data_IF_468565448147
#
_entry.id   IF_468565448147
#
_cell.length_a   1.000
_cell.length_b   1.000
_cell.length_c   1.000
_cell.angle_alpha   90.00
_cell.angle_beta   90.00
_cell.angle_gamma   90.00
#
_symmetry.space_group_name_H-M   'P 1'
#
loop_
_entity.id
_entity.type
_entity.pdbx_description
1 polymer ?
#
# COMPACT_ATOMS: atom_id res chain seq x y z
N UNK A 1 -23.87 12.56 -0.86
CA UNK A 1 -24.57 12.46 0.28
C UNK A 1 -23.79 11.75 0.72
N UNK A 2 -23.67 11.70 2.21
CA UNK A 2 -23.14 10.81 3.07
C UNK A 2 -24.45 9.85 3.26
N UNK A 3 -24.06 8.61 2.42
CA UNK A 3 -25.38 7.35 3.53
C UNK A 3 -24.90 7.36 4.48
N UNK A 4 -26.04 7.82 5.33
CA UNK A 4 -26.07 7.26 6.54
C UNK A 4 -26.31 5.96 6.87
N UNK A 5 -25.19 4.90 7.00
CA UNK A 5 -25.36 3.39 7.42
C UNK A 5 -25.12 3.31 8.60
N UNK A 6 -26.69 2.75 9.27
CA UNK A 6 -26.72 2.33 9.95
C UNK A 6 -26.15 0.93 10.52
N UNK A 7 -24.52 1.07 11.45
CA UNK A 7 -24.06 -0.18 11.79
C UNK A 7 -24.55 -1.25 12.01
N UNK A 8 -25.33 -1.22 12.92
CA UNK A 8 -26.07 -2.28 13.61
C UNK A 8 -26.72 -3.47 12.49
N UNK A 9 -26.86 -2.56 11.17
CA UNK A 9 -27.56 -3.32 9.78
C UNK A 9 -26.49 -3.45 8.96
N UNK A 10 -25.97 -3.80 9.25
CA UNK A 10 -24.24 -4.29 8.19
C UNK A 10 -23.76 -5.20 8.60
N UNK A 11 -23.86 -6.53 7.64
CA UNK A 11 -22.97 -7.55 8.89
C UNK A 11 -21.72 -7.24 7.54
N UNK A 12 -20.48 -7.35 8.25
CA UNK A 12 -19.35 -7.19 7.74
C UNK A 12 -18.46 -8.57 8.06
N UNK A 13 -18.38 -9.08 6.55
CA UNK A 13 -16.72 -10.24 6.55
C UNK A 13 -15.29 -9.25 6.72
N UNK A 14 -14.76 -9.80 7.93
CA UNK A 14 -13.84 -9.04 7.78
C UNK A 14 -12.42 -9.93 7.43
N UNK A 15 -11.94 -9.85 6.15
CA UNK A 15 -10.93 -10.42 5.50
C UNK A 15 -9.41 -10.34 5.96
N UNK A 16 -8.94 -11.76 6.74
CA UNK A 16 -7.97 -11.65 7.38
C UNK A 16 -6.76 -12.67 7.53
N UNK A 17 -5.75 -12.60 7.43
CA UNK A 17 -4.72 -14.20 7.51
C UNK A 17 -4.28 -14.21 5.72
N UNK A 18 -5.31 -15.03 5.02
CA UNK A 18 -4.97 -15.54 3.62
C UNK A 18 -3.38 -16.59 3.76
N UNK A 19 -2.83 -16.61 2.34
CA UNK A 19 -1.65 -17.25 1.95
C UNK A 19 -0.05 -16.75 1.54
N UNK A 20 -0.39 -15.31 2.05
CA UNK A 20 0.87 -14.60 1.47
C UNK A 20 2.04 -14.91 3.06
N UNK A 21 3.19 -14.24 2.21
CA UNK A 21 4.60 -14.25 3.23
C UNK A 21 4.03 -13.18 4.51
N UNK A 22 3.04 -12.50 4.21
CA UNK A 22 2.44 -11.49 5.10
C UNK A 22 0.93 -11.75 6.21
N UNK A 23 1.44 -13.05 6.42
CA UNK A 23 -0.29 -13.43 7.05
C UNK A 23 -0.39 -13.22 8.39
N UNK A 24 0.78 -12.94 9.19
CA UNK A 24 1.06 -12.35 10.86
C UNK A 24 0.52 -11.03 10.76
N UNK A 25 0.94 -10.16 9.95
CA UNK A 25 0.56 -8.42 9.50
C UNK A 25 -0.67 -8.86 9.25
N UNK A 26 -1.50 -9.14 8.62
CA UNK A 26 -2.66 -9.32 7.72
C UNK A 26 -3.36 -9.84 8.99
N UNK A 27 -3.32 -10.93 9.89
CA UNK A 27 -4.25 -10.90 11.51
C UNK A 27 -3.94 -10.08 12.23
N UNK A 28 -3.08 -9.55 12.67
CA UNK A 28 -2.56 -8.28 13.46
C UNK A 28 -3.43 -7.11 13.18
N UNK A 29 -3.41 -6.78 11.98
CA UNK A 29 -4.37 -5.93 11.07
C UNK A 29 -5.64 -5.95 11.20
N UNK A 30 -6.37 -7.22 11.00
CA UNK A 30 -7.30 -7.51 11.04
C UNK A 30 -8.15 -7.80 12.48
N UNK A 31 -7.06 -8.29 13.84
CA UNK A 31 -7.20 -7.69 15.21
C UNK A 31 -7.91 -6.48 15.28
N UNK A 32 -6.65 -5.61 14.53
CA UNK A 32 -7.21 -4.07 15.19
C UNK A 32 -8.48 -3.51 14.62
N UNK A 33 -8.62 -3.90 13.47
CA UNK A 33 -9.73 -3.69 12.19
C UNK A 33 -11.40 -3.94 13.42
N UNK A 34 -10.97 -4.96 13.58
CA UNK A 34 -12.13 -6.35 14.24
C UNK A 34 -12.79 -4.44 15.81
N UNK A 35 -11.56 -4.92 16.03
CA UNK A 35 -12.34 -4.03 18.27
C UNK A 35 -12.53 -2.61 17.46
N UNK A 36 -12.27 -2.12 16.22
CA UNK A 36 -12.64 -0.80 15.44
C UNK A 36 -14.09 -0.93 15.15
N UNK A 37 -14.14 -2.00 14.39
CA UNK A 37 -15.39 -2.09 13.88
C UNK A 37 -16.52 -2.42 15.12
N UNK A 38 -16.38 -3.40 15.69
CA UNK A 38 -17.39 -3.83 17.09
C UNK A 38 -17.39 -2.36 17.80
N UNK A 39 -16.51 -1.69 17.57
CA UNK A 39 -17.03 -0.30 18.78
C UNK A 39 -17.74 0.99 18.01
N UNK A 40 -17.67 0.79 16.66
CA UNK A 40 -18.18 1.55 15.88
C UNK A 40 -19.78 1.08 15.58
N UNK A 41 -19.67 -0.52 16.26
CA UNK A 41 -21.78 -1.01 16.64
C UNK A 41 -21.47 -1.86 15.20
N UNK A 42 -20.49 -2.54 14.18
CA UNK A 42 -20.93 -3.26 13.17
C UNK A 42 -20.96 -4.84 13.56
N UNK A 43 -21.84 -5.81 13.38
CA UNK A 43 -21.72 -6.85 13.72
C UNK A 43 -20.80 -7.49 13.01
N UNK A 44 -19.10 -8.44 13.31
CA UNK A 44 -18.31 -8.42 12.13
C UNK A 44 -17.90 -9.73 12.66
N UNK A 45 -17.55 -10.62 11.63
CA UNK A 45 -17.07 -12.14 11.41
C UNK A 45 -15.88 -11.85 10.76
N UNK A 46 -15.04 -12.85 11.25
CA UNK A 46 -13.54 -12.91 10.44
C UNK A 46 -13.63 -14.00 10.00
N UNK A 47 -12.88 -13.47 8.64
CA UNK A 47 -12.99 -14.85 7.21
C UNK A 47 -11.66 -14.91 6.94
N UNK A 48 -10.82 -16.21 7.47
CA UNK A 48 -9.21 -16.37 6.69
C UNK A 48 -9.80 -16.90 4.99
N UNK A 49 -9.37 -16.51 4.34
CA UNK A 49 -9.01 -16.96 2.79
C UNK A 49 -8.26 -17.84 2.51
N UNK A 50 -7.29 -18.45 3.22
CA UNK A 50 -6.75 -19.60 3.57
C UNK A 50 -7.11 -21.00 3.56
N UNK A 51 -8.56 -20.68 4.97
CA UNK A 51 -9.70 -21.75 4.68
C UNK A 51 -10.51 -21.72 3.78
N UNK A 52 -10.81 -23.23 3.45
CA UNK A 52 -12.03 -22.88 2.23
C UNK A 52 -13.34 -23.25 2.72
N UNK A 53 -13.48 -23.51 3.95
CA UNK A 53 -14.58 -23.08 4.76
C UNK A 53 -15.11 -21.68 5.48
N UNK A 54 -13.94 -20.77 4.92
CA UNK A 54 -14.53 -19.32 5.50
C UNK A 54 -14.84 -18.84 3.89
N UNK A 55 -14.16 -18.83 2.84
CA UNK A 55 -14.67 -18.78 1.67
C UNK A 55 -16.05 -19.40 0.79
N UNK A 56 -16.38 -20.44 1.82
CA UNK A 56 -17.38 -21.26 1.13
C UNK A 56 -18.70 -20.21 2.20
N UNK A 57 -18.08 -19.75 3.38
CA UNK A 57 -19.52 -18.25 4.06
C UNK A 57 -19.54 -17.65 3.37
N UNK A 58 -18.24 -16.66 2.47
CA UNK A 58 -18.42 -16.00 2.11
C UNK A 58 -19.79 -15.88 0.94
N UNK A 59 -20.08 -16.88 0.20
CA UNK A 59 -20.95 -17.54 -0.86
C UNK A 59 -22.61 -17.64 -0.08
N UNK A 60 -22.24 -18.47 0.93
CA UNK A 60 -23.09 -18.87 1.40
C UNK A 60 -24.33 -18.49 2.41
N UNK A 61 -23.76 -16.85 3.28
CA UNK A 61 -24.11 -16.28 4.34
C UNK A 61 -24.00 -14.89 3.73
N UNK A 62 -25.76 -14.58 4.37
CA UNK A 62 -25.75 -12.77 3.66
C UNK A 62 -24.57 -11.78 4.63
N UNK A 63 -23.74 -11.99 3.88
CA UNK A 63 -22.95 -10.36 3.90
C UNK A 63 -22.96 -8.98 3.30
N UNK A 64 -23.20 -8.07 3.76
CA UNK A 64 -23.77 -6.72 3.33
C UNK A 64 -22.04 -5.84 3.12
N UNK A 65 -20.84 -6.02 3.34
CA UNK A 65 -19.93 -5.64 3.03
C UNK A 65 -18.40 -6.81 3.44
N UNK A 66 -17.84 -6.67 2.55
CA UNK A 66 -16.18 -7.31 3.10
C UNK A 66 -15.33 -6.23 3.32
N UNK A 67 -14.61 -6.46 4.50
CA UNK A 67 -13.63 -5.29 4.83
C UNK A 67 -12.38 -6.10 5.30
N UNK A 68 -11.32 -5.54 3.96
CA UNK A 68 -9.99 -5.92 3.65
C UNK A 68 -8.85 -5.41 4.04
N UNK A 69 -8.29 -6.85 5.23
CA UNK A 69 -7.23 -6.30 5.89
C UNK A 69 -5.85 -7.43 5.41
N UNK A 70 -6.24 -7.83 4.10
CA UNK A 70 -5.18 -8.83 3.34
C UNK A 70 -3.92 -8.14 2.88
N UNK A 71 -3.08 -8.77 2.78
CA UNK A 71 -1.24 -8.08 2.43
C UNK A 71 -0.95 -9.02 1.81
N UNK A 72 -0.40 -8.67 0.65
CA UNK A 72 0.71 -9.05 -0.17
C UNK A 72 -0.07 -10.43 -1.66
N UNK A 73 0.53 -11.38 -1.70
CA UNK A 73 0.18 -11.70 -2.88
C UNK A 73 -1.67 -12.35 -2.04
N UNK A 74 -2.53 -12.45 -3.66
CA UNK A 74 -3.27 -13.33 -3.12
C UNK A 74 -4.44 -11.79 -2.49
N UNK A 75 -3.98 -10.93 -1.44
CA UNK A 75 -4.62 -9.76 -1.20
C UNK A 75 -4.82 -8.40 -1.58
N UNK A 76 -3.85 -8.19 -1.80
CA UNK A 76 -3.40 -6.78 -2.62
C UNK A 76 -3.39 -6.18 -4.25
N UNK A 77 -3.38 -8.15 -4.93
CA UNK A 77 -3.28 -8.31 -6.27
C UNK A 77 -4.31 -8.62 -7.19
N UNK A 78 -5.94 -7.40 -6.88
CA UNK A 78 -6.61 -8.15 -7.51
C UNK A 78 -7.53 -9.85 -7.06
N UNK A 79 -6.76 -10.54 -6.70
CA UNK A 79 -7.16 -11.70 -6.99
C UNK A 79 -8.37 -12.36 -5.57
N UNK A 80 -8.38 -11.61 -4.89
CA UNK A 80 -9.56 -11.31 -3.54
C UNK A 80 -10.67 -10.40 -4.21
N UNK A 81 -10.41 -9.11 -4.71
CA UNK A 81 -11.39 -8.47 -5.00
C UNK A 81 -12.04 -8.97 -6.20
N UNK A 82 -11.64 -9.53 -7.66
CA UNK A 82 -12.04 -10.21 -8.32
C UNK A 82 -13.20 -11.45 -8.13
N UNK A 83 -12.62 -12.25 -6.83
CA UNK A 83 -13.67 -12.71 -6.42
C UNK A 83 -14.69 -12.47 -5.58
N UNK A 84 -14.63 -11.30 -4.93
CA UNK A 84 -15.67 -10.32 -4.20
C UNK A 84 -16.71 -9.74 -5.36
N UNK A 85 -16.35 -9.51 -6.59
CA UNK A 85 -16.68 -9.35 -8.04
C UNK A 85 -17.74 -9.97 -8.22
N UNK A 86 -16.85 -11.45 -8.29
CA UNK A 86 -18.09 -12.62 -8.69
C UNK A 86 -19.08 -13.14 -7.89
N UNK A 87 -19.06 -13.11 -6.78
CA UNK A 87 -20.09 -13.15 -6.10
C UNK A 87 -21.04 -11.82 -5.19
N UNK A 88 -20.69 -10.88 -6.32
CA UNK A 88 -21.65 -9.58 -6.05
C UNK A 88 -21.55 -8.93 -4.90
N UNK A 89 -20.44 -9.18 -3.67
CA UNK A 89 -19.98 -8.73 -2.33
C UNK A 89 -19.47 -7.66 -2.57
N UNK A 90 -19.95 -6.05 -2.04
CA UNK A 90 -18.99 -4.77 -1.94
C UNK A 90 -17.93 -4.94 -0.57
N UNK A 91 -16.60 -3.80 -1.17
CA UNK A 91 -15.33 -4.64 -0.48
C UNK A 91 -14.71 -3.26 0.05
N UNK A 92 -14.12 -3.17 0.66
CA UNK A 92 -13.48 -2.03 0.96
C UNK A 92 -12.17 -1.84 -0.11
N UNK A 93 -11.74 -0.70 0.04
CA UNK A 93 -10.20 -0.57 -0.76
C UNK A 93 -10.14 -0.57 -2.10
N UNK A 94 -9.33 -0.30 -3.15
CA UNK A 94 -9.03 -0.72 -4.29
C UNK A 94 -9.99 -1.80 -5.39
N UNK A 95 -10.38 -1.54 -6.35
CA UNK A 95 -10.85 -3.01 -7.20
C UNK A 95 -9.94 -3.86 -7.59
N UNK A 96 -9.84 -4.54 -8.46
CA UNK A 96 -9.18 -5.64 -9.37
C UNK A 96 -8.28 -5.17 -9.81
N UNK A 97 -8.65 -3.43 -10.89
CA UNK A 97 -7.53 -3.52 -11.69
C UNK A 97 -6.48 -2.42 -11.05
N UNK A 98 -6.99 -1.67 -10.34
CA UNK A 98 -6.32 -0.79 -9.26
C UNK A 98 -4.97 -1.39 -8.39
N UNK A 99 -5.71 -2.55 -7.94
CA UNK A 99 -5.10 -3.61 -6.90
C UNK A 99 -3.73 -4.27 -7.78
N UNK A 100 -4.01 -5.02 -9.11
CA UNK A 100 -3.02 -5.47 -9.65
C UNK A 100 -2.07 -5.16 -10.29
N UNK A 101 -2.28 -3.27 -10.37
CA UNK A 101 -1.73 -2.46 -11.25
C UNK A 101 -0.55 -1.48 -10.36
N UNK A 102 -1.22 -1.10 -9.21
CA UNK A 102 -0.11 -1.06 -7.89
C UNK A 102 0.50 -1.94 -7.40
N UNK A 103 0.30 -2.97 -7.16
CA UNK A 103 1.05 -3.98 -6.37
C UNK A 103 2.29 -4.05 -7.63
N UNK A 104 2.31 -4.42 -9.21
CA UNK A 104 3.26 -4.06 -9.86
C UNK A 104 4.37 -2.79 -10.54
N UNK A 105 4.88 -2.65 -9.83
CA UNK A 105 6.20 -1.20 -9.56
C UNK A 105 6.13 -0.73 -10.49
N UNK A 106 6.42 -1.61 -11.56
CA UNK A 106 6.89 -1.32 -12.85
C UNK A 106 5.93 -0.53 -13.90
N UNK A 107 4.58 -1.56 -14.12
CA UNK A 107 3.63 -0.91 -14.37
C UNK A 107 3.14 0.53 -13.49
N UNK A 108 2.52 0.65 -12.40
CA UNK A 108 2.36 2.08 -11.37
C UNK A 108 3.33 2.93 -12.18
N UNK A 109 4.45 2.93 -12.12
CA UNK A 109 5.38 3.54 -12.64
C UNK A 109 4.79 4.67 -13.95
N UNK A 110 5.01 3.75 -15.01
CA UNK A 110 4.39 4.05 -15.92
C UNK A 110 3.21 5.31 -15.79
N UNK A 111 2.42 4.81 -15.16
CA UNK A 111 0.92 5.65 -15.06
C UNK A 111 1.34 7.32 -14.09
N UNK A 112 2.21 6.65 -13.35
CA UNK A 112 2.82 8.29 -12.67
C UNK A 112 3.91 8.75 -13.50
N UNK A 113 4.34 8.06 -14.73
CA UNK A 113 5.25 9.33 -15.91
C UNK A 113 4.06 9.92 -16.24
N UNK A 114 3.16 9.02 -17.32
CA UNK A 114 2.22 9.54 -17.85
C UNK A 114 1.29 11.03 -17.38
N UNK A 115 1.18 10.61 -15.77
CA UNK A 115 0.25 11.72 -14.93
C UNK A 115 1.48 13.29 -14.53
N UNK A 116 2.67 12.69 -14.98
CA UNK A 116 3.66 13.99 -14.62
C UNK A 116 4.26 13.69 -13.00
N UNK A 117 3.90 12.84 -12.51
CA UNK A 117 3.97 12.52 -11.42
C UNK A 117 5.49 11.77 -10.87
N UNK A 118 6.40 12.50 -9.90
CA UNK A 118 7.71 12.38 -10.03
C UNK A 118 8.05 10.68 -9.30
N UNK A 119 8.83 10.27 -10.46
CA UNK A 119 9.19 8.86 -9.60
C UNK A 119 10.81 8.16 -10.10
N UNK A 120 11.60 7.80 -9.39
CA UNK A 120 12.97 7.53 -9.58
C UNK A 120 12.92 7.05 -10.91
N UNK A 121 13.63 7.59 -11.68
CA UNK A 121 14.04 7.16 -13.12
C UNK A 121 14.38 5.08 -12.60
N UNK A 122 13.65 4.55 -13.57
CA UNK A 122 13.92 3.10 -13.74
C UNK A 122 13.83 2.19 -14.62
N UNK A 123 14.45 0.85 -14.91
CA UNK A 123 14.68 0.35 -15.89
C UNK A 123 14.02 -1.36 -15.06
N UNK A 124 13.23 -2.36 -15.78
CA UNK A 124 12.52 -3.35 -15.73
C UNK A 124 13.57 -4.40 -16.22
N UNK A 125 13.93 -5.37 -15.66
CA UNK A 125 14.77 -6.47 -16.16
C UNK A 125 13.82 -7.72 -16.15
N UNK A 126 13.57 -8.55 -16.95
CA UNK A 126 13.31 -10.26 -16.68
C UNK A 126 14.31 -11.20 -16.65
N UNK A 127 13.91 -12.14 -16.03
CA UNK A 127 15.15 -13.22 -15.69
C UNK A 127 15.57 -13.52 -16.87
N UNK A 128 16.88 -14.02 -16.95
CA UNK A 128 17.59 -14.32 -18.34
C UNK A 128 17.75 -13.60 -19.04
N UNK A 129 17.57 -12.27 -18.90
CA UNK A 129 17.69 -11.29 -19.59
C UNK A 129 19.46 -10.45 -19.31
N UNK A 130 20.26 -10.35 -20.27
CA UNK A 130 21.65 -10.41 -20.01
C UNK A 130 21.72 -8.49 -19.51
N UNK A 131 22.06 -8.15 -18.63
CA UNK A 131 22.02 -6.21 -17.99
C UNK A 131 23.89 -6.40 -18.13
N UNK A 132 24.05 -5.21 -18.43
CA UNK A 132 25.23 -4.52 -18.36
C UNK A 132 25.05 -3.48 -17.41
N UNK A 133 25.55 -3.93 -16.07
CA UNK A 133 25.61 -3.20 -14.99
C UNK A 133 26.55 -1.84 -15.14
N UNK A 134 27.77 -1.52 -15.83
CA UNK A 134 28.04 -0.32 -16.37
C UNK A 134 27.37 0.25 -17.30
N UNK A 135 26.39 0.34 -17.85
CA UNK A 135 25.30 0.71 -18.75
C UNK A 135 23.90 1.18 -17.65
N UNK A 136 23.84 0.96 -16.58
CA UNK A 136 23.35 0.61 -15.87
C UNK A 136 23.63 1.79 -14.86
N UNK A 137 24.91 1.85 -14.44
CA UNK A 137 25.55 2.98 -13.50
C UNK A 137 25.78 4.35 -14.59
N UNK A 138 26.30 4.25 -15.85
CA UNK A 138 25.99 5.54 -16.69
C UNK A 138 24.56 6.40 -16.83
N UNK A 139 23.94 5.60 -16.50
CA UNK A 139 22.06 5.79 -16.74
C UNK A 139 21.69 6.64 -15.50
N UNK A 140 21.90 6.06 -14.73
CA UNK A 140 21.67 5.67 -13.12
C UNK A 140 22.07 6.46 -12.15
N UNK A 141 23.48 6.28 -11.94
CA UNK A 141 24.47 6.71 -10.98
C UNK A 141 25.25 5.39 -10.64
N UNK A 142 26.23 5.29 -9.69
CA UNK A 142 27.22 4.38 -8.49
C UNK A 142 25.82 3.84 -7.87
N UNK A 143 24.83 4.43 -7.47
CA UNK A 143 24.34 4.19 -6.05
C UNK A 143 22.63 3.59 -6.90
N UNK A 144 21.85 2.52 -6.17
CA UNK A 144 21.07 1.62 -7.34
C UNK A 144 20.46 1.10 -6.54
N UNK A 145 18.78 1.29 -6.43
CA UNK A 145 17.87 0.18 -5.40
C UNK A 145 17.46 -0.95 -6.85
N UNK A 146 17.95 -2.21 -6.07
CA UNK A 146 17.43 -3.52 -6.79
C UNK A 146 16.34 -4.28 -6.13
N UNK A 147 15.39 -4.62 -6.77
CA UNK A 147 13.97 -5.17 -6.56
C UNK A 147 13.22 -5.75 -6.94
N UNK A 148 12.68 -6.66 -6.54
CA UNK A 148 11.22 -7.27 -7.24
C UNK A 148 10.44 -7.08 -7.40
N UNK A 149 9.65 -6.92 -8.33
CA UNK A 149 8.25 -6.16 -9.22
C UNK A 149 7.31 -6.16 -8.49
N UNK A 150 6.82 -7.30 -8.36
CA UNK A 150 5.59 -7.76 -7.75
C UNK A 150 5.45 -8.00 -5.97
N UNK A 151 6.38 -7.81 -5.38
CA UNK A 151 6.78 -7.84 -3.54
C UNK A 151 6.56 -7.01 -2.75
N UNK A 152 5.86 -6.95 -1.50
CA UNK A 152 5.48 -6.04 -0.65
C UNK A 152 6.82 -6.05 0.17
N UNK A 153 6.83 -5.31 1.48
CA UNK A 153 7.14 -4.68 2.89
C UNK A 153 8.65 -4.98 2.43
N UNK A 154 9.42 -4.40 1.58
CA UNK A 154 10.44 -4.19 1.04
C UNK A 154 11.35 -5.65 0.59
N UNK A 155 10.81 -6.49 1.00
CA UNK A 155 11.30 -8.07 0.80
C UNK A 155 12.05 -8.11 -0.64
N UNK A 156 13.30 -8.26 -0.47
CA UNK A 156 14.24 -8.99 -1.58
C UNK A 156 14.58 -7.44 -1.99
N UNK A 157 14.41 -6.05 -1.26
CA UNK A 157 15.11 -4.87 -1.58
C UNK A 157 16.22 -4.63 -1.17
N UNK A 158 17.40 -4.35 -2.53
CA UNK A 158 18.49 -4.35 -1.96
C UNK A 158 19.18 -2.69 -2.78
N UNK A 159 20.16 -2.13 -1.67
CA UNK A 159 20.47 -0.97 -2.18
C UNK A 159 22.15 -0.90 -2.18
N UNK A 160 22.41 -0.79 -3.24
CA UNK A 160 23.73 -1.56 -4.28
C UNK A 160 24.50 -0.23 -4.65
N UNK A 161 26.04 -0.53 -4.69
CA UNK A 161 27.01 0.61 -5.34
C UNK A 161 28.06 -0.52 -5.96
N UNK A 162 28.19 -0.17 -7.06
CA UNK A 162 29.22 -0.33 -8.29
C UNK A 162 28.57 -1.65 -8.95
N UNK A 163 29.18 -1.85 -10.24
CA UNK A 163 29.00 -3.43 -11.27
C UNK A 163 28.50 -4.69 -10.52
N UNK A 164 29.74 -4.92 -9.95
CA UNK A 164 29.64 -6.27 -8.80
C UNK A 164 28.20 -6.33 -8.13
N UNK A 165 28.38 -5.37 -7.25
CA UNK A 165 26.61 -5.58 -6.45
C UNK A 165 25.59 -5.31 -6.90
N UNK A 166 25.53 -4.74 -8.14
CA UNK A 166 24.32 -5.10 -8.96
C UNK A 166 23.96 -6.15 -9.42
N UNK A 167 25.19 -6.99 -10.09
CA UNK A 167 24.76 -7.79 -10.65
C UNK A 167 24.42 -9.13 -9.36
N UNK A 168 24.95 -9.38 -8.34
CA UNK A 168 24.57 -10.19 -7.34
C UNK A 168 23.20 -9.94 -6.73
N UNK A 169 23.25 -8.54 -6.65
CA UNK A 169 21.43 -7.53 -5.90
C UNK A 169 20.47 -8.35 -7.11
N UNK A 170 20.71 -8.38 -8.67
CA UNK A 170 19.97 -8.97 -9.80
C UNK A 170 19.55 -10.69 -9.36
N UNK A 171 20.91 -11.35 -9.22
CA UNK A 171 20.63 -12.32 -9.10
C UNK A 171 19.97 -13.01 -7.80
N UNK A 172 20.16 -12.65 -6.80
CA UNK A 172 19.20 -12.69 -5.02
C UNK A 172 17.74 -11.97 -5.57
N UNK A 173 17.88 -11.26 -6.59
CA UNK A 173 16.18 -10.15 -6.80
C UNK A 173 15.26 -11.42 -7.35
N UNK A 174 15.97 -11.87 -8.63
CA UNK A 174 16.00 -13.45 -9.44
C UNK A 174 15.42 -14.47 -8.74
N UNK A 175 15.75 -14.82 -7.63
CA UNK A 175 15.41 -15.67 -6.91
C UNK A 175 13.51 -15.87 -5.85
N UNK A 176 13.16 -14.35 -6.10
CA UNK A 176 12.08 -14.17 -5.63
C UNK A 176 10.96 -14.01 -6.75
N UNK A 177 11.39 -13.00 -7.34
CA UNK A 177 10.62 -12.68 -8.95
C UNK A 177 11.21 -12.66 -10.57
N UNK A 178 10.16 -13.24 -11.03
CA UNK A 178 10.71 -13.36 -12.35
C UNK A 178 11.05 -11.61 -12.98
N UNK A 179 10.28 -10.59 -12.65
CA UNK A 179 10.54 -9.28 -13.21
C UNK A 179 11.07 -8.57 -11.75
N UNK A 180 12.11 -7.94 -12.69
CA UNK A 180 13.29 -7.28 -11.30
C UNK A 180 13.29 -5.51 -11.59
N UNK A 181 13.35 -4.81 -10.74
CA UNK A 181 13.10 -3.56 -10.79
C UNK A 181 14.58 -2.66 -10.77
N UNK A 182 15.26 -1.84 -11.28
CA UNK A 182 16.46 -1.31 -11.20
C UNK A 182 16.15 0.49 -11.18
N UNK A 183 16.19 0.69 -9.74
CA UNK A 183 15.83 2.69 -9.73
C UNK A 183 17.59 3.09 -9.10
N UNK A 184 17.34 4.31 -9.51
CA UNK A 184 17.83 5.57 -8.96
C UNK A 184 18.18 5.44 -7.97
N UNK A 185 19.20 5.05 -7.06
CA UNK A 185 18.98 5.66 -5.69
C UNK A 185 18.59 7.06 -5.48
N UNK A 186 17.52 7.40 -4.57
CA UNK A 186 17.34 9.22 -4.31
C UNK A 186 18.13 8.94 -2.78
N UNK A 187 18.51 9.94 -2.49
CA UNK A 187 19.15 10.36 -1.21
C UNK A 187 17.75 11.48 -0.28
N UNK A 188 17.40 11.15 0.46
CA UNK A 188 16.08 12.06 0.97
C UNK A 188 15.94 11.42 2.48
N UNK A 189 15.03 12.34 2.86
CA UNK A 189 13.70 11.47 4.00
C UNK A 189 12.70 11.06 3.60
N UNK A 190 11.97 10.31 4.06
CA UNK A 190 11.57 9.22 3.88
C UNK A 190 9.80 10.07 4.54
N UNK A 191 8.85 9.70 3.85
CA UNK A 191 7.38 10.26 3.96
C UNK A 191 6.63 8.94 3.69
N UNK A 192 5.38 9.25 4.47
CA UNK A 192 4.04 8.40 3.77
C UNK A 192 3.13 9.52 3.92
N UNK A 193 1.77 8.99 2.84
CA UNK A 193 0.31 10.06 2.79
C UNK A 193 -0.50 9.14 2.16
N UNK A 194 -1.54 9.08 3.40
CA UNK A 194 -2.73 8.32 3.10
C UNK A 194 -3.34 9.26 2.32
N UNK A 195 -4.26 8.74 1.28
CA UNK A 195 -5.62 9.31 0.97
C UNK A 195 -6.31 8.47 0.95
N UNK A 196 -8.10 8.92 0.94
CA UNK A 196 -9.52 8.28 1.86
C UNK A 196 -10.30 9.37 0.76
N UNK A 197 -11.07 8.11 0.12
CA UNK A 197 -12.39 8.37 -0.51
C UNK A 197 -12.34 8.25 -1.65
N UNK A 198 -13.60 8.47 -2.61
CA UNK A 198 -13.49 7.87 -4.20
C UNK A 198 -13.54 9.11 -5.56
N UNK A 199 -15.06 9.76 -5.43
CA UNK A 199 -15.04 10.51 -6.02
C UNK A 199 -14.22 11.96 -5.71
N UNK A 200 -14.13 12.46 -4.70
CA UNK A 200 -13.21 13.44 -3.93
C UNK A 200 -12.22 12.70 -3.19
N UNK A 201 -11.33 12.17 -3.60
CA UNK A 201 -10.39 11.54 -2.93
C UNK A 201 -9.38 12.91 -1.64
N UNK A 202 -9.05 12.89 -0.32
CA UNK A 202 -8.75 13.75 0.16
C UNK A 202 -7.09 12.50 1.01
N UNK A 203 -6.07 13.90 1.27
CA UNK A 203 -4.99 13.34 1.34
C UNK A 203 -5.22 13.22 3.19
N UNK A 204 -4.32 12.81 3.85
CA UNK A 204 -4.70 12.60 5.62
C UNK A 204 -3.36 13.62 5.60
N UNK A 205 -3.42 13.95 7.16
CA UNK A 205 -1.61 14.19 7.29
C UNK A 205 -0.29 13.69 6.94
N UNK A 206 0.28 14.09 6.64
CA UNK A 206 2.20 13.59 6.19
C UNK A 206 2.32 12.90 7.30
N UNK A 207 3.21 12.26 7.26
CA UNK A 207 3.96 11.10 8.39
C UNK A 207 5.31 11.35 7.88
N UNK A 208 6.07 11.41 8.77
CA UNK A 208 7.53 11.45 8.43
C UNK A 208 8.29 9.89 9.29
N UNK A 209 8.69 9.00 8.30
CA UNK A 209 9.42 8.07 8.41
C UNK A 209 10.63 7.66 8.92
N UNK A 210 11.04 7.93 10.48
CA UNK A 210 12.78 8.19 11.24
C UNK A 210 13.04 6.57 11.44
N UNK A 211 13.95 5.92 10.37
CA UNK A 211 14.12 4.79 10.64
C UNK A 211 15.59 4.88 11.83
N UNK A 212 15.57 4.07 12.72
CA UNK A 212 16.35 3.82 14.10
C UNK A 212 17.51 3.16 13.06
N UNK A 213 17.48 2.40 12.11
CA UNK A 213 18.71 1.86 11.71
C UNK A 213 19.14 2.57 10.22
N UNK A 214 19.86 2.60 9.58
CA UNK A 214 20.15 3.27 8.20
C UNK A 214 19.52 3.14 7.35
N UNK A 215 18.72 2.44 6.61
CA UNK A 215 17.64 1.59 6.24
C UNK A 215 16.17 1.56 6.93
N UNK A 216 15.29 2.04 5.86
CA UNK A 216 13.90 0.95 6.41
C UNK A 216 13.37 0.19 6.07
N UNK A 217 14.30 -1.51 6.62
CA UNK A 217 14.04 -2.56 6.06
C UNK A 217 12.69 -3.14 6.65
N UNK A 218 12.26 -4.63 6.21
CA UNK A 218 11.04 -5.57 6.80
C UNK A 218 11.09 -5.21 8.41
N UNK A 219 11.90 -5.23 8.83
CA UNK A 219 12.35 -5.08 10.28
C UNK A 219 11.79 -4.31 10.98
N UNK A 220 12.64 -2.89 10.48
CA UNK A 220 11.94 -1.67 10.80
C UNK A 220 10.71 -1.20 10.68
N UNK A 221 10.02 -2.10 9.57
CA UNK A 221 8.71 -1.61 9.33
C UNK A 221 7.88 -2.40 10.42
N UNK A 222 8.32 -3.55 10.94
CA UNK A 222 7.14 -4.39 12.00
C UNK A 222 7.63 -4.50 13.21
N UNK A 223 9.08 -4.31 13.53
CA UNK A 223 9.57 -4.87 14.56
C UNK A 223 9.00 -3.44 15.47
N UNK A 224 8.54 -3.65 16.65
CA UNK A 224 8.11 -2.72 17.85
C UNK A 224 9.50 -1.39 18.26
N UNK A 225 9.04 0.02 17.47
CA UNK A 225 10.22 0.59 18.08
C UNK A 225 11.08 0.66 16.61
N UNK A 226 11.25 -0.13 15.73
CA UNK A 226 11.95 0.14 14.29
C UNK A 226 12.09 1.49 13.77
N UNK A 227 10.99 2.25 13.73
CA UNK A 227 10.92 3.36 13.22
C UNK A 227 10.03 4.66 14.03
N UNK A 228 10.12 5.89 13.96
CA UNK A 228 9.46 6.29 14.63
C UNK A 228 8.70 7.37 13.60
N UNK A 229 7.63 7.47 13.94
CA UNK A 229 6.53 8.35 12.84
C UNK A 229 6.43 9.25 13.66
N UNK A 230 6.65 10.72 12.80
CA UNK A 230 6.04 12.03 12.97
C UNK A 230 4.61 11.85 12.17
N UNK A 231 3.88 12.42 12.94
CA UNK A 231 2.69 12.68 12.55
C UNK A 231 1.84 14.20 12.71
N UNK A 232 1.71 15.33 12.71
CA UNK A 232 1.70 15.80 11.58
C UNK A 232 3.45 16.03 11.08
N UNK A 233 4.06 15.97 10.12
CA UNK A 233 5.58 15.92 9.57
C UNK A 233 5.82 17.95 9.99
N UNK A 234 7.00 17.91 10.23
CA UNK A 234 7.43 19.12 10.04
C UNK A 234 7.86 19.37 8.75
N UNK A 235 7.17 20.29 7.45
CA UNK A 235 7.27 20.45 6.74
C UNK A 235 7.28 21.73 6.24
N UNK A 236 8.11 22.60 5.54
CA UNK A 236 7.06 24.13 4.68
C UNK A 236 5.81 23.45 4.41
N UNK A 237 4.68 24.15 4.56
CA UNK A 237 3.61 24.31 3.76
C UNK A 237 3.39 24.07 2.17
N UNK A 238 4.28 24.81 1.26
CA UNK A 238 4.59 24.43 -0.07
C UNK A 238 4.80 23.32 -0.69
N UNK A 239 5.71 23.02 0.33
CA UNK A 239 5.93 20.98 0.20
C UNK A 239 5.18 20.31 0.52
N UNK A 240 4.45 20.51 1.96
CA UNK A 240 3.80 19.60 2.43
C UNK A 240 2.17 19.53 1.20
N UNK A 241 1.76 21.07 0.85
CA UNK A 241 0.75 20.89 -0.15
C UNK A 241 1.26 20.54 -1.27
N UNK A 242 1.86 20.37 -1.61
CA UNK A 242 2.75 19.85 -2.82
C UNK A 242 2.87 17.99 -2.96
N UNK A 243 3.14 17.47 -1.73
CA UNK A 243 3.54 16.12 -1.37
C UNK A 243 1.83 15.75 -1.79
N UNK A 244 0.65 16.46 -0.52
CA UNK A 244 -0.41 15.86 -0.46
C UNK A 244 -1.03 16.01 -1.99
N UNK A 245 -0.50 16.63 -2.77
CA UNK A 245 -1.06 16.82 -3.94
C UNK A 245 -0.89 15.71 -4.96
N UNK A 246 0.51 15.34 -4.91
CA UNK A 246 1.05 13.81 -5.58
C UNK A 246 0.55 12.39 -5.25
N UNK A 247 0.27 12.88 -3.73
CA UNK A 247 -0.64 11.50 -3.48
C UNK A 247 -1.94 11.27 -3.65
N UNK A 248 -2.67 12.83 -3.89
CA UNK A 248 -3.81 12.91 -4.81
C UNK A 248 -3.99 12.18 -6.04
N UNK A 249 -2.84 12.81 -6.53
CA UNK A 249 -2.46 12.51 -8.35
C UNK A 249 -2.07 10.73 -8.51
N UNK A 250 -1.41 10.43 -6.98
CA UNK A 250 -1.26 8.64 -7.55
C UNK A 250 -2.13 7.99 -7.14
N UNK A 251 -3.60 8.31 -6.27
CA UNK A 251 -4.35 7.70 -6.00
C UNK A 251 -5.41 7.81 -7.34
N UNK A 252 -5.66 8.68 -7.69
CA UNK A 252 -6.11 8.45 -9.25
C UNK A 252 -5.51 8.15 -10.30
N UNK A 253 -4.27 8.78 -10.72
CA UNK A 253 -3.53 7.63 -11.72
C UNK A 253 -3.71 6.20 -11.61
N UNK A 254 -3.77 5.32 -10.38
CA UNK A 254 -3.95 4.21 -10.27
C UNK A 254 -5.32 3.57 -10.36
N UNK A 255 -6.48 4.92 -10.46
CA UNK A 255 -7.54 4.18 -10.30
C UNK A 255 -7.86 3.67 -9.06
N UNK A 256 -7.37 4.11 -7.58
CA UNK A 256 -7.68 3.26 -6.37
C UNK A 256 -9.04 4.20 -6.11
N UNK A 257 -9.73 3.53 -4.93
CA UNK A 257 -11.17 3.88 -3.99
C UNK A 257 -10.56 3.66 -2.84
N UNK A 258 -11.49 3.97 -1.97
CA UNK A 258 -11.44 4.10 -0.59
C UNK A 258 -10.38 4.88 -0.02
N UNK A 259 -9.03 4.12 -0.16
CA UNK A 259 -8.12 4.28 0.44
C UNK A 259 -6.67 3.69 -0.14
N UNK A 260 -5.63 4.75 -0.34
CA UNK A 260 -4.49 4.26 -0.64
C UNK A 260 -3.34 5.10 0.43
N UNK A 261 -2.18 4.19 0.04
CA UNK A 261 -1.09 4.79 0.88
C UNK A 261 0.24 5.23 0.16
N UNK A 262 0.68 6.19 -0.53
CA UNK A 262 1.91 6.28 -0.88
C UNK A 262 3.07 6.40 -0.40
N UNK A 263 4.20 5.73 -0.85
CA UNK A 263 5.34 6.62 0.36
C UNK A 263 6.56 7.30 -0.92
N UNK A 264 7.16 8.25 -0.31
CA UNK A 264 7.91 9.11 -0.80
C UNK A 264 9.43 9.41 -0.21
N UNK A 265 9.96 9.77 -1.17
CA UNK A 265 11.37 10.29 -0.67
C UNK A 265 11.74 11.55 -1.06
N UNK A 266 11.91 12.90 0.14
CA UNK A 266 12.01 14.15 -0.48
C UNK A 266 13.62 14.30 -0.05
N UNK A 267 13.86 15.09 -1.38
CA UNK A 267 15.82 15.39 -1.79
C UNK A 267 15.57 16.77 -0.56
N UNK A 268 16.96 17.20 -0.29
CA UNK A 268 17.23 18.52 0.24
C UNK A 268 16.81 19.65 -0.68
N UNK A 269 16.83 19.87 -1.89
CA UNK A 269 16.51 20.36 -2.93
C UNK A 269 15.02 20.48 -2.86
N UNK A 270 14.48 19.68 -2.08
CA UNK A 270 12.69 19.94 -2.17
C UNK A 270 12.28 19.21 -3.16
N UNK A 271 12.77 18.45 -4.02
CA UNK A 271 12.24 17.38 -5.19
C UNK A 271 11.68 16.16 -4.30
N UNK A 272 10.15 16.15 -4.52
CA UNK A 272 9.15 14.62 -4.05
C UNK A 272 9.35 13.37 -4.91
N UNK A 273 9.61 12.72 -5.32
CA UNK A 273 9.41 11.29 -5.60
C UNK A 273 8.69 10.27 -4.85
N UNK A 274 7.82 9.57 -5.59
CA UNK A 274 6.56 8.71 -5.09
C UNK A 274 7.27 7.47 -5.59
N UNK A 275 7.62 6.54 -4.48
CA UNK A 275 8.11 5.34 -4.66
C UNK A 275 7.41 4.23 -5.36
N UNK A 276 6.03 3.89 -4.12
CA UNK A 276 4.87 3.20 -4.45
C UNK A 276 3.40 3.30 -3.86
N UNK A 277 2.77 2.84 -4.25
CA UNK A 277 1.32 2.97 -3.74
C UNK A 277 0.93 1.68 -3.33
N UNK A 278 0.48 2.02 -1.68
CA UNK A 278 -0.32 0.39 -1.50
C UNK A 278 -2.05 0.57 -1.25
N UNK A 279 -2.39 -0.16 -1.75
CA UNK A 279 -3.98 -0.14 -2.03
C UNK A 279 -4.50 -0.64 -0.78
N UNK A 280 -4.35 -1.74 0.17
CA UNK A 280 -5.00 -1.94 1.34
C UNK A 280 -3.79 -1.77 2.91
N UNK A 281 -3.55 -0.32 2.66
CA UNK A 281 -3.18 -0.31 3.94
C UNK A 281 -3.17 -0.79 5.30
N UNK A 282 -1.90 -0.92 6.20
CA UNK A 282 -1.84 -1.73 7.53
C UNK A 282 -3.16 -1.23 8.20
N UNK A 283 -4.05 -1.61 9.12
CA UNK A 283 -4.97 -1.79 10.13
C UNK A 283 -4.16 -1.92 11.40
N UNK A 284 -3.22 -1.86 11.56
CA UNK A 284 -2.50 -2.29 13.41
C UNK A 284 -2.78 -0.72 13.83
N UNK A 285 -2.53 -0.75 15.29
CA UNK A 285 -3.17 0.00 16.15
C UNK A 285 -2.07 0.98 15.73
N UNK A 286 -0.76 0.35 15.54
CA UNK A 286 0.69 1.53 15.12
C UNK A 286 0.70 1.74 13.62
N UNK A 287 -0.29 1.22 12.71
CA UNK A 287 -0.05 1.43 11.01
C UNK A 287 -0.47 2.59 10.84
N UNK A 288 -0.14 3.30 10.00
CA UNK A 288 0.67 4.53 9.05
C UNK A 288 -0.94 5.20 8.63
N UNK A 289 -1.95 4.62 8.10
CA UNK A 289 -3.16 4.88 7.99
C UNK A 289 -3.70 5.14 9.25
N UNK A 290 -3.85 4.23 10.19
CA UNK A 290 -5.02 4.85 11.79
C UNK A 290 -4.04 5.88 12.20
N UNK A 291 -2.46 6.29 12.07
CA UNK A 291 -1.62 7.12 12.77
C UNK A 291 -2.03 8.73 12.01
N UNK A 292 -2.54 9.00 10.55
CA UNK A 292 -2.66 10.14 9.56
C UNK A 292 -4.01 10.22 9.99
N UNK A 293 -4.89 8.93 10.08
CA UNK A 293 -6.27 9.78 10.73
C UNK A 293 -6.33 10.38 11.82
N UNK A 294 -5.80 9.32 12.75
CA UNK A 294 -5.51 10.29 14.35
C UNK A 294 -5.48 11.62 14.47
N UNK A 295 -4.16 12.08 13.57
CA UNK A 295 -3.79 13.29 13.65
C UNK A 295 -4.81 14.42 12.85
N UNK A 296 -5.04 13.86 11.72
CA UNK A 296 -6.75 14.09 10.95
C UNK A 296 -7.65 14.64 12.00
N UNK A 297 -7.56 14.21 13.65
CA UNK A 297 -8.77 14.03 14.09
C UNK A 297 -10.23 13.20 13.92
N UNK A 298 -9.74 11.70 13.35
CA UNK A 298 -10.45 10.60 12.94
C UNK A 298 -10.00 9.72 13.68
N UNK A 299 -11.08 9.21 14.62
CA UNK A 299 -10.62 7.82 15.55
C UNK A 299 -10.61 6.89 14.27
N UNK A 300 -10.18 5.63 14.81
CA UNK A 300 -10.10 4.34 14.42
C UNK A 300 -11.03 3.45 13.65
N UNK A 301 -12.27 3.86 14.76
CA UNK A 301 -13.91 3.38 14.28
C UNK A 301 -14.20 4.25 13.27
N UNK A 302 -14.35 5.62 13.02
CA UNK A 302 -14.65 6.45 12.21
C UNK A 302 -13.90 6.45 10.90
N UNK A 303 -12.51 5.93 10.72
CA UNK A 303 -11.98 5.58 9.97
C UNK A 303 -12.43 4.08 9.34
N UNK A 304 -12.74 3.41 9.60
CA UNK A 304 -13.13 1.85 9.55
C UNK A 304 -14.16 1.80 8.72
N UNK A 305 -15.47 2.98 9.55
CA UNK A 305 -16.76 3.34 9.02
C UNK A 305 -17.09 3.74 7.58
N UNK A 306 -15.81 5.28 7.68
CA UNK A 306 -15.78 5.85 6.49
C UNK A 306 -15.51 4.72 5.04
N UNK A 307 -13.84 3.62 5.28
CA UNK A 307 -14.12 2.88 4.17
C UNK A 307 -15.14 1.81 3.92
N UNK A 308 -15.92 1.89 4.69
CA UNK A 308 -17.23 1.37 4.65
C UNK A 308 -18.21 1.57 3.57
N UNK A 309 -18.07 3.03 3.97
CA UNK A 309 -19.26 3.87 3.78
C UNK A 309 -18.73 4.20 1.86
N UNK A 310 -17.26 4.31 1.99
CA UNK A 310 -16.61 4.23 0.32
C UNK A 310 -16.49 2.66 -0.59
N UNK A 311 -17.19 2.12 0.31
CA UNK A 311 -17.09 0.11 -0.69
C UNK A 311 -18.55 0.26 -0.90
N UNK A 312 -19.50 0.74 0.17
CA UNK A 312 -21.29 0.99 -0.05
C UNK A 312 -21.45 1.67 -1.41
N UNK A 313 -20.82 3.12 -1.18
CA UNK A 313 -21.29 4.21 -2.31
C UNK A 313 -20.81 3.61 -3.39
N UNK A 314 -20.02 2.87 -3.93
CA UNK A 314 -19.35 2.37 -4.86
C UNK A 314 -19.93 1.12 -6.26
N UNK A 315 -20.12 1.33 -7.23
CA UNK A 315 -20.03 0.11 -8.47
C UNK A 315 -19.10 0.28 -8.31
N UNK A 316 -18.27 -0.54 -8.39
CA UNK A 316 -16.48 -0.83 -8.83
C UNK A 316 -16.80 -1.34 -10.08
N UNK A 317 -15.96 -0.55 -11.21
CA UNK A 317 -15.65 -0.70 -11.88
C UNK A 317 -14.80 -1.93 -12.31
#
# INVERSE_FOLDING_TARGET
MSSNIDPRSCRVALLCGGKSNEREISLASGEGAREALETAGFPVEMIDPADKGDLKRLIDEPFDVAFLCLHGKYGEDGTMQGFLDLIDLPYTCSGVWSSALAMDKAKAKVFYERENIPTPPSMTVMKGQQVDAQAVIDAMGEKVVVKPGTEGSAIGVFIVEGAEAIEEALAKAFEIDDEVLIERYIKGREYTIAVVGNQNPEALPIIEIVPKSDFYDFESKYAVGGSQHICPADLPEDIAARMRQEAVKAHKALSCSGTSRSDFILEDDGTCWVLETNTIPGMTKTSLLPDAARAAGMSFPELCTKLIECALDEKKL
#
